data_IF_004961882558
#
_entry.id   IF_004961882558
#
_cell.length_a   1.000
_cell.length_b   1.000
_cell.length_c   1.000
_cell.angle_alpha   90.00
_cell.angle_beta   90.00
_cell.angle_gamma   90.00
#
_symmetry.space_group_name_H-M   'P 1'
#
loop_
_entity.id
_entity.type
_entity.pdbx_description
1 polymer ?
#
# COMPACT_ATOMS: atom_id res chain seq x y z
N UNK A 1 7.52 -27.19 25.18
CA UNK A 1 6.14 -26.25 25.20
C UNK A 1 6.71 -25.00 24.41
N UNK A 2 7.11 -25.04 23.11
CA UNK A 2 7.63 -24.01 22.29
C UNK A 2 6.29 -23.43 20.96
N UNK A 3 5.16 -23.35 21.46
CA UNK A 3 3.84 -22.89 20.59
C UNK A 3 3.39 -21.39 21.07
N UNK A 4 4.06 -21.25 22.01
CA UNK A 4 3.59 -19.56 22.64
C UNK A 4 4.42 -18.34 22.34
N UNK A 5 6.01 -18.70 21.70
CA UNK A 5 6.60 -17.39 21.30
C UNK A 5 6.08 -16.95 19.84
N UNK A 6 5.23 -17.29 18.94
CA UNK A 6 5.07 -17.30 17.47
C UNK A 6 4.07 -16.56 17.73
N UNK A 7 3.17 -16.04 18.60
CA UNK A 7 2.19 -15.99 18.58
C UNK A 7 2.18 -14.17 19.02
N UNK A 8 3.14 -14.00 19.79
CA UNK A 8 3.51 -13.02 20.62
C UNK A 8 4.57 -11.65 19.40
N UNK A 9 5.12 -12.24 18.21
CA UNK A 9 5.74 -11.29 17.63
C UNK A 9 5.05 -10.82 16.36
N UNK A 10 3.67 -11.59 15.84
CA UNK A 10 2.55 -10.81 15.92
C UNK A 10 2.04 -9.80 16.06
N UNK A 11 1.90 -9.75 17.41
CA UNK A 11 1.05 -8.10 18.22
C UNK A 11 2.18 -7.09 17.95
N UNK A 12 3.34 -7.40 17.92
CA UNK A 12 4.39 -6.22 18.03
C UNK A 12 4.26 -4.82 16.91
N UNK A 13 3.19 -4.98 16.07
CA UNK A 13 3.01 -4.38 14.60
C UNK A 13 1.96 -3.34 14.93
N UNK A 14 1.30 -3.97 16.08
CA UNK A 14 0.12 -2.27 15.71
C UNK A 14 0.19 -1.42 16.88
N UNK A 15 1.20 -1.41 17.52
CA UNK A 15 1.38 0.23 18.41
C UNK A 15 2.79 1.11 17.80
N UNK A 16 3.29 0.97 16.61
CA UNK A 16 3.91 2.20 16.04
C UNK A 16 3.17 3.18 15.77
N UNK A 17 2.92 4.12 16.12
CA UNK A 17 2.76 5.36 15.16
C UNK A 17 2.91 4.97 14.06
N UNK A 18 1.98 4.83 12.75
CA UNK A 18 2.11 4.43 11.89
C UNK A 18 3.01 4.95 10.52
N UNK A 19 4.10 4.63 10.88
CA UNK A 19 5.21 5.19 9.87
C UNK A 19 4.93 5.02 8.65
N UNK A 20 5.01 6.27 7.95
CA UNK A 20 4.36 6.20 6.77
C UNK A 20 5.32 5.01 5.81
N UNK A 21 4.16 4.14 5.50
CA UNK A 21 5.03 2.41 4.53
C UNK A 21 5.99 3.06 3.46
N UNK A 22 7.20 2.27 3.37
CA UNK A 22 8.12 2.67 2.37
C UNK A 22 8.30 1.35 1.51
N UNK A 23 8.82 0.99 0.37
CA UNK A 23 9.63 0.35 -0.44
C UNK A 23 10.53 0.01 -0.06
N UNK A 24 11.31 -0.27 1.09
CA UNK A 24 12.97 -0.18 1.25
C UNK A 24 13.79 -1.47 0.86
N UNK A 25 13.04 -2.78 0.83
CA UNK A 25 13.38 -3.80 0.11
C UNK A 25 12.63 -4.75 -0.63
N UNK A 26 12.57 -5.81 -1.54
CA UNK A 26 11.66 -6.58 -2.43
C UNK A 26 10.91 -7.63 -1.21
N UNK A 27 11.81 -7.91 -0.04
CA UNK A 27 10.88 -8.47 1.40
C UNK A 27 9.83 -7.53 1.34
N UNK A 28 10.10 -6.42 1.81
CA UNK A 28 9.12 -5.29 2.46
C UNK A 28 8.10 -4.87 1.62
N UNK A 29 8.04 -4.82 0.28
CA UNK A 29 7.08 -5.34 -0.80
C UNK A 29 6.03 -6.73 -0.23
N UNK A 30 6.71 -7.45 -0.79
CA UNK A 30 6.30 -8.81 -0.47
C UNK A 30 5.30 -8.92 0.75
N UNK A 31 6.17 -8.61 2.13
CA UNK A 31 4.94 -8.64 3.16
C UNK A 31 3.91 -7.61 3.45
N UNK A 32 4.31 -6.39 2.21
CA UNK A 32 3.23 -5.35 2.29
C UNK A 32 2.02 -6.11 1.46
N UNK A 33 2.09 -6.74 0.36
CA UNK A 33 1.24 -7.58 -0.48
C UNK A 33 0.60 -8.48 0.27
N UNK A 34 1.35 -9.27 1.09
CA UNK A 34 0.83 -10.55 2.30
C UNK A 34 -0.13 -9.72 3.01
N UNK A 35 0.44 -8.39 3.39
CA UNK A 35 -0.35 -7.96 4.74
C UNK A 35 -1.80 -7.40 4.03
N UNK A 36 -1.83 -6.79 2.97
CA UNK A 36 -3.00 -6.27 2.61
C UNK A 36 -3.81 -7.00 1.96
N UNK A 37 -3.02 -8.35 1.30
CA UNK A 37 -4.36 -9.88 0.49
C UNK A 37 -5.30 -10.25 2.32
N UNK A 38 -4.44 -10.33 2.85
CA UNK A 38 -5.20 -10.88 3.91
C UNK A 38 -6.06 -9.76 4.93
N UNK A 39 -5.55 -8.65 5.29
CA UNK A 39 -6.50 -7.51 5.57
C UNK A 39 -7.78 -7.51 4.94
N UNK A 40 -7.81 -7.87 3.55
CA UNK A 40 -8.79 -7.62 2.60
C UNK A 40 -9.76 -8.90 2.69
N UNK A 41 -9.26 -10.10 3.10
CA UNK A 41 -9.71 -11.53 2.92
C UNK A 41 -11.27 -11.35 3.65
N UNK A 42 -12.48 -11.89 2.43
CA UNK A 42 -13.32 -11.62 3.54
C UNK A 42 -14.18 -10.15 3.85
N UNK A 43 -13.59 -9.17 3.15
CA UNK A 43 -14.12 -8.23 3.18
C UNK A 43 -14.82 -7.23 1.69
N UNK A 44 -16.23 -6.46 2.20
CA UNK A 44 -16.49 -5.88 0.96
C UNK A 44 -16.20 -5.14 0.29
N UNK A 45 -16.43 -4.26 -0.46
CA UNK A 45 -16.22 -3.53 -1.44
C UNK A 45 -15.85 -1.95 -0.56
N UNK A 46 -16.51 -2.06 0.03
CA UNK A 46 -16.81 -1.09 1.00
C UNK A 46 -15.51 -0.88 2.03
N UNK A 47 -15.74 -1.68 3.15
CA UNK A 47 -15.02 -1.88 4.07
C UNK A 47 -13.62 -1.80 3.61
N UNK A 48 -13.34 -2.39 2.46
CA UNK A 48 -11.79 -2.20 1.46
C UNK A 48 -11.20 -0.68 1.50
N UNK A 49 -12.37 -0.20 1.16
CA UNK A 49 -12.48 1.30 0.34
C UNK A 49 -12.20 2.11 1.55
N UNK A 50 -12.74 2.02 2.68
CA UNK A 50 -12.53 2.50 3.92
C UNK A 50 -11.28 2.43 4.71
N UNK A 51 -11.00 0.97 4.67
CA UNK A 51 -9.44 0.85 4.71
C UNK A 51 -8.17 1.30 4.24
N UNK A 52 -8.39 1.83 2.93
CA UNK A 52 -7.48 2.30 2.34
C UNK A 52 -7.53 3.48 2.65
N UNK A 53 -8.92 4.45 2.55
CA UNK A 53 -8.64 6.13 3.09
C UNK A 53 -8.25 6.02 4.31
N UNK A 54 -8.40 4.84 5.44
CA UNK A 54 -7.22 4.68 6.76
C UNK A 54 -5.72 4.89 6.89
N UNK A 55 -5.21 3.66 5.63
CA UNK A 55 -4.30 4.12 5.42
C UNK A 55 -3.37 5.30 4.85
N UNK A 56 -4.22 5.98 3.38
CA UNK A 56 -3.79 7.18 3.55
C UNK A 56 -4.17 8.42 4.17
N UNK A 57 -4.29 8.29 5.21
CA UNK A 57 -4.02 9.28 6.30
C UNK A 57 -2.70 9.09 7.23
N UNK A 58 -1.89 8.48 6.77
CA UNK A 58 -0.76 8.19 7.85
C UNK A 58 0.01 9.68 6.96
N UNK A 59 1.35 10.01 7.96
CA UNK A 59 2.40 10.61 7.68
C UNK A 59 2.77 10.61 6.20
N UNK A 60 3.59 11.92 5.57
CA UNK A 60 3.97 11.64 3.97
C UNK A 60 5.14 10.72 4.35
N UNK A 61 5.19 9.39 3.20
CA UNK A 61 5.71 8.47 2.78
C UNK A 61 6.78 9.46 1.73
N UNK A 62 7.86 8.97 1.55
CA UNK A 62 9.03 9.26 0.97
C UNK A 62 8.79 8.90 -0.36
N UNK A 63 8.26 7.85 -0.83
CA UNK A 63 8.15 7.52 -2.25
C UNK A 63 7.10 8.26 -2.87
N UNK A 64 5.96 9.45 -2.04
CA UNK A 64 5.37 10.17 -3.00
C UNK A 64 6.09 11.51 -3.53
N UNK A 65 7.39 11.68 -3.05
CA UNK A 65 8.00 12.69 -4.00
C UNK A 65 9.00 12.05 -5.33
N UNK A 66 8.35 10.46 -5.37
CA UNK A 66 9.69 9.84 -6.39
C UNK A 66 8.27 9.69 -7.42
N UNK A 67 9.03 9.81 -8.99
CA UNK A 67 7.91 9.41 -10.22
C UNK A 67 8.31 8.27 -10.33
N UNK A 68 9.25 7.14 -10.95
CA UNK A 68 9.54 6.03 -10.58
C UNK A 68 10.60 5.21 -10.08
N UNK A 69 10.52 4.16 -9.85
CA UNK A 69 11.57 3.65 -10.03
C UNK A 69 11.87 1.91 -9.94
N UNK A 70 12.97 1.02 -9.40
CA UNK A 70 12.87 -0.19 -9.29
C UNK A 70 13.94 -0.71 -8.38
N UNK A 71 13.14 -1.96 -8.05
CA UNK A 71 14.16 -2.93 -7.09
C UNK A 71 14.47 -4.17 -7.98
N UNK A 72 15.22 -5.03 -7.60
CA UNK A 72 15.77 -6.20 -8.42
C UNK A 72 15.99 -6.94 -6.68
N UNK A 73 15.01 -8.46 -7.52
CA UNK A 73 15.16 -9.86 -6.54
C UNK A 73 15.23 -10.60 -7.28
N UNK A 74 16.54 -10.99 -7.70
CA UNK A 74 17.01 -12.22 -8.45
C UNK A 74 16.85 -12.24 -9.56
N UNK A 75 15.53 -13.12 -10.49
CA UNK A 75 14.95 -13.43 -11.53
C UNK A 75 13.86 -11.79 -11.52
N UNK A 76 12.88 -11.63 -10.60
CA UNK A 76 12.08 -10.62 -10.22
C UNK A 76 12.48 -9.23 -10.33
N UNK A 77 11.88 -8.26 -11.12
CA UNK A 77 12.60 -7.11 -11.44
C UNK A 77 10.96 -6.21 -10.46
N UNK A 78 10.67 -5.88 -9.20
CA UNK A 78 9.73 -4.68 -8.78
C UNK A 78 9.72 -3.26 -9.45
N UNK A 79 8.86 -3.27 -10.66
CA UNK A 79 8.85 -1.43 -10.97
C UNK A 79 7.94 -0.72 -9.95
N UNK A 80 7.83 0.33 -9.54
CA UNK A 80 7.55 1.46 -9.03
C UNK A 80 6.93 2.90 -9.68
N UNK A 81 5.77 3.05 -9.69
CA UNK A 81 5.28 4.43 -10.21
C UNK A 81 4.01 4.85 -9.06
N UNK A 82 4.65 6.41 -9.08
CA UNK A 82 3.87 6.77 -8.43
C UNK A 82 2.47 7.51 -9.31
N UNK A 83 1.49 7.16 -9.00
CA UNK A 83 -0.33 7.86 -9.92
C UNK A 83 -0.03 8.92 -8.97
N UNK A 84 -1.11 10.17 -9.33
CA UNK A 84 -2.04 11.44 -8.57
C UNK A 84 -3.28 11.22 -9.35
N UNK A 85 -4.29 11.66 -8.78
CA UNK A 85 -5.65 11.59 -8.86
C UNK A 85 -5.94 12.75 -7.87
N UNK A 86 -6.78 13.58 -8.32
CA UNK A 86 -8.21 14.34 -6.90
C UNK A 86 -8.52 12.94 -5.93
N UNK A 87 -8.35 13.68 -5.00
CA UNK A 87 -9.29 12.50 -4.44
C UNK A 87 -11.17 12.51 -4.72
N UNK A 88 -11.64 11.81 -4.89
CA UNK A 88 -12.71 11.87 -5.37
C UNK A 88 -13.67 11.54 -4.30
N UNK A 89 -14.60 12.78 -3.62
CA UNK A 89 -15.60 12.83 -3.03
C UNK A 89 -16.03 11.41 -2.81
N UNK A 90 -16.40 10.59 -4.07
CA UNK A 90 -16.79 9.60 -4.15
C UNK A 90 -16.43 8.82 -4.11
N UNK A 91 -15.68 7.70 -4.00
CA UNK A 91 -14.44 5.99 -4.02
C UNK A 91 -15.61 5.47 -4.71
N UNK A 92 -16.67 5.77 -5.40
CA UNK A 92 -17.70 4.44 -5.48
C UNK A 92 -17.41 5.24 -7.57
N UNK A 93 -16.60 6.05 -8.03
CA UNK A 93 -16.84 6.05 -9.79
C UNK A 93 -15.30 6.36 -10.48
N UNK A 94 -14.66 5.50 -9.52
CA UNK A 94 -12.81 5.38 -10.08
C UNK A 94 -13.42 4.28 -11.62
N UNK A 95 -13.50 5.01 -12.91
CA UNK A 95 -13.32 4.06 -13.85
C UNK A 95 -12.41 2.83 -14.14
N UNK A 96 -13.04 1.57 -14.57
CA UNK A 96 -12.22 0.29 -14.02
C UNK A 96 -10.98 0.53 -15.10
N UNK A 97 -9.65 0.10 -14.21
CA UNK A 97 -8.34 0.51 -15.03
C UNK A 97 -7.76 -0.36 -15.89
N UNK A 98 -7.65 0.08 -16.92
CA UNK A 98 -7.16 -0.91 -17.82
C UNK A 98 -6.14 -2.27 -17.41
N UNK A 99 -6.16 -3.21 -17.83
CA UNK A 99 -5.44 -4.28 -17.22
C UNK A 99 -4.58 -4.60 -17.69
N UNK A 100 -3.21 -3.92 -17.21
CA UNK A 100 -1.87 -4.21 -17.70
C UNK A 100 -0.82 -2.83 -16.55
N UNK A 101 -1.68 -2.09 -15.93
CA UNK A 101 -0.96 -0.87 -15.09
C UNK A 101 -0.79 -1.45 -13.37
N UNK A 102 0.36 -1.62 -13.10
CA UNK A 102 0.50 -2.28 -11.72
C UNK A 102 -0.66 -2.44 -10.71
N UNK A 103 -0.33 -2.97 -9.85
CA UNK A 103 -1.19 -3.17 -8.57
C UNK A 103 -0.87 -2.00 -7.81
N UNK A 104 -1.80 -1.53 -7.11
CA UNK A 104 -2.09 -0.16 -5.81
C UNK A 104 -1.13 -1.02 -4.89
N UNK A 105 -0.51 -0.51 -3.88
CA UNK A 105 0.60 -1.14 -2.94
C UNK A 105 0.08 -0.10 -1.98
N UNK A 106 0.01 1.20 -2.06
CA UNK A 106 0.01 2.06 -1.02
C UNK A 106 -0.66 3.36 -1.14
N UNK A 107 -0.86 3.87 -0.65
CA UNK A 107 -1.76 5.12 -0.92
C UNK A 107 -1.35 6.29 0.52
N UNK A 108 -1.02 7.69 -0.30
CA UNK A 108 -1.47 8.59 0.73
C UNK A 108 -1.69 9.62 0.22
N UNK A 109 -2.16 10.52 0.82
CA UNK A 109 -3.47 11.56 0.79
C UNK A 109 -3.01 13.19 1.62
N UNK A 110 -2.87 14.18 0.14
CA UNK A 110 -2.29 15.28 1.27
C UNK A 110 -3.71 16.57 0.91
N UNK A 111 -3.87 16.41 2.43
CA UNK A 111 -5.03 17.34 2.57
C UNK A 111 -4.83 18.70 2.10
N UNK A 112 -3.55 19.03 2.01
CA UNK A 112 -3.88 20.59 2.35
C UNK A 112 -4.17 20.68 0.46
N UNK A 113 -3.84 20.20 -0.46
CA UNK A 113 -3.50 19.67 -2.09
C UNK A 113 -4.98 19.12 -2.39
N UNK A 114 -5.57 18.39 -1.89
CA UNK A 114 -6.95 17.49 -1.70
C UNK A 114 -6.01 16.31 -2.90
N UNK A 115 -5.21 16.14 -2.80
CA UNK A 115 -4.75 15.30 -3.73
C UNK A 115 -4.75 13.36 -3.37
N UNK A 116 -4.94 12.96 -3.95
CA UNK A 116 -4.83 11.23 -3.28
C UNK A 116 -3.26 10.80 -4.55
N UNK A 117 -2.26 9.97 -3.50
CA UNK A 117 -1.32 10.02 -4.38
C UNK A 117 -1.76 8.03 -4.16
N UNK A 118 -1.16 7.26 -5.10
CA UNK A 118 -1.05 5.87 -5.05
C UNK A 118 0.31 5.48 -5.84
N UNK A 119 0.79 4.55 -4.31
CA UNK A 119 2.13 4.07 -4.83
C UNK A 119 1.58 2.85 -5.67
N UNK A 120 2.05 2.19 -6.86
CA UNK A 120 1.81 1.32 -7.56
C UNK A 120 3.34 0.26 -8.01
N UNK A 121 3.03 -0.98 -8.03
CA UNK A 121 3.74 -1.79 -8.22
C UNK A 121 3.79 -2.85 -9.39
N UNK A 122 4.61 -3.20 -10.09
CA UNK A 122 4.23 -4.27 -11.03
C UNK A 122 6.01 -4.76 -11.02
N UNK A 123 5.53 -6.75 -10.89
CA UNK A 123 6.32 -7.43 -11.15
C UNK A 123 6.61 -7.64 -12.12
N UNK A 124 7.71 -7.78 -12.80
CA UNK A 124 8.26 -8.81 -14.12
C UNK A 124 9.18 -9.84 -13.75
#
# INVERSE_FOLDING_TARGET
MALRLRAILLGLAAALPALAWEPMSPAAVQARIEELQQAWAGKSAEEIAQDKISRARQPRPQWVSRSAWKMELGPVTYYFAVGKAAFPSSVNNAPPRPVGTGRPLDWWYDDMAGTLYTLVVEAR
#
